data_IF_310657052353
#
_entry.id   IF_310657052353
#
_cell.length_a   1.000
_cell.length_b   1.000
_cell.length_c   1.000
_cell.angle_alpha   90.00
_cell.angle_beta   90.00
_cell.angle_gamma   90.00
#
_symmetry.space_group_name_H-M   'P 1'
#
loop_
_entity.id
_entity.type
_entity.pdbx_description
1 polymer ?
#
# COMPACT_ATOMS: atom_id res chain seq x y z
N UNK A 1 -7.49 42.05 6.69
CA UNK A 1 -8.17 41.42 6.10
C UNK A 1 -7.93 39.90 5.20
N UNK A 2 -7.69 39.07 5.03
CA UNK A 2 -7.37 37.90 4.33
C UNK A 2 -8.50 37.10 4.31
N UNK A 3 -8.44 36.88 2.67
CA UNK A 3 -8.98 35.88 1.79
C UNK A 3 -8.90 34.53 2.36
N UNK A 4 -9.84 33.89 2.52
CA UNK A 4 -10.18 32.25 3.08
C UNK A 4 -9.71 31.36 1.51
N UNK A 5 -8.80 31.19 1.39
CA UNK A 5 -8.46 30.11 0.42
C UNK A 5 -9.43 28.76 0.76
N UNK A 6 -10.38 28.41 -0.13
CA UNK A 6 -10.86 27.45 0.32
C UNK A 6 -10.33 25.85 -0.55
N UNK A 7 -9.67 25.22 0.44
CA UNK A 7 -9.08 23.82 0.20
C UNK A 7 -10.81 22.99 -0.39
N UNK A 8 -10.14 22.80 -1.74
CA UNK A 8 -11.64 21.76 -2.25
C UNK A 8 -11.08 20.60 -1.94
N UNK A 9 -11.82 19.43 -1.65
CA UNK A 9 -11.30 17.85 -1.13
C UNK A 9 -11.10 17.54 -2.84
N UNK A 10 -10.45 16.86 -2.92
CA UNK A 10 -10.22 15.76 -4.13
C UNK A 10 -11.48 14.88 -4.45
N UNK A 11 -12.64 15.10 -4.74
CA UNK A 11 -14.01 14.37 -5.22
C UNK A 11 -13.94 13.66 -6.43
N UNK A 12 -13.69 12.96 -7.10
CA UNK A 12 -14.14 12.15 -7.84
C UNK A 12 -15.97 12.17 -8.03
N UNK A 13 -16.47 12.99 -8.55
CA UNK A 13 -18.08 12.87 -8.60
C UNK A 13 -18.79 12.24 -10.12
N UNK A 14 -19.15 11.38 -10.05
CA UNK A 14 -19.38 10.10 -11.26
C UNK A 14 -20.37 11.32 -12.21
N UNK A 15 -20.99 12.76 -11.80
CA UNK A 15 -21.66 13.31 -12.75
C UNK A 15 -20.29 14.27 -13.75
N UNK A 16 -19.14 14.24 -13.61
CA UNK A 16 -18.20 14.73 -14.66
C UNK A 16 -18.08 14.38 -15.79
N UNK A 17 -18.23 15.11 -16.96
CA UNK A 17 -18.38 15.19 -18.57
C UNK A 17 -16.91 14.31 -18.92
N UNK A 18 -17.00 13.20 -19.10
CA UNK A 18 -15.53 12.44 -19.95
C UNK A 18 -15.02 13.35 -20.97
N UNK A 19 -13.44 13.14 -20.38
CA UNK A 19 -12.45 14.37 -20.95
C UNK A 19 -12.75 13.96 -22.65
N UNK A 20 -12.66 14.86 -23.36
CA UNK A 20 -12.45 14.17 -25.01
C UNK A 20 -10.69 13.85 -25.06
N UNK A 21 -10.84 12.98 -25.87
CA UNK A 21 -9.64 11.79 -26.00
C UNK A 21 -9.34 10.65 -25.50
N UNK A 22 -10.29 10.03 -24.89
CA UNK A 22 -10.03 8.40 -24.33
C UNK A 22 -10.74 7.73 -25.58
N UNK A 23 -10.04 6.82 -25.94
CA UNK A 23 -10.18 5.48 -26.93
C UNK A 23 -10.97 4.98 -26.03
N UNK A 24 -11.74 4.44 -25.87
CA UNK A 24 -12.65 3.24 -25.35
C UNK A 24 -11.95 1.86 -25.80
N UNK A 25 -11.68 1.27 -24.73
CA UNK A 25 -11.05 -0.32 -24.76
C UNK A 25 -11.57 -1.08 -25.09
N UNK A 26 -11.58 -1.43 -26.30
CA UNK A 26 -12.64 -2.66 -27.17
C UNK A 26 -11.77 -4.32 -26.02
N UNK A 27 -13.13 -4.66 -25.05
CA UNK A 27 -12.75 -5.81 -24.75
C UNK A 27 -13.42 -7.21 -25.93
N UNK A 28 -11.91 -7.59 -26.76
CA UNK A 28 -12.27 -8.20 -27.88
C UNK A 28 -12.63 -9.33 -27.21
N UNK A 29 -14.10 -9.68 -26.73
CA UNK A 29 -14.70 -11.15 -26.05
C UNK A 29 -14.77 -12.05 -27.33
N UNK A 30 -13.81 -13.14 -27.05
CA UNK A 30 -13.82 -14.52 -27.98
C UNK A 30 -15.13 -14.85 -27.70
N UNK A 31 -15.91 -14.98 -27.96
CA UNK A 31 -17.30 -16.11 -28.07
C UNK A 31 -16.87 -17.33 -28.09
N UNK A 32 -16.61 -18.37 -26.63
CA UNK A 32 -16.41 -19.33 -26.93
C UNK A 32 -17.56 -19.85 -26.95
N UNK A 33 -17.37 -21.02 -28.57
CA UNK A 33 -18.97 -21.68 -28.84
C UNK A 33 -18.75 -23.03 -27.73
N UNK A 34 -20.05 -23.53 -27.38
CA UNK A 34 -20.39 -24.32 -25.96
C UNK A 34 -20.30 -25.92 -26.89
N UNK A 35 -19.18 -26.72 -26.67
CA UNK A 35 -18.98 -27.78 -27.50
C UNK A 35 -19.60 -28.77 -26.32
N UNK A 36 -20.14 -29.99 -26.56
CA UNK A 36 -20.59 -31.10 -25.61
C UNK A 36 -20.44 -31.22 -24.23
N UNK A 37 -21.10 -31.37 -23.19
CA UNK A 37 -20.33 -31.29 -21.41
C UNK A 37 -20.80 -32.58 -21.16
N UNK A 38 -19.95 -33.35 -21.77
CA UNK A 38 -19.74 -35.39 -21.09
C UNK A 38 -18.21 -35.20 -20.35
N UNK A 39 -18.09 -34.81 -19.52
CA UNK A 39 -16.87 -34.75 -18.58
C UNK A 39 -17.01 -34.14 -17.16
N UNK A 40 -16.91 -34.75 -15.86
CA UNK A 40 -17.14 -34.08 -14.67
C UNK A 40 -15.77 -34.27 -14.62
N UNK A 41 -15.46 -33.00 -14.55
CA UNK A 41 -14.01 -32.69 -14.76
C UNK A 41 -13.71 -31.90 -13.01
N UNK A 42 -13.67 -33.06 -12.24
CA UNK A 42 -13.51 -32.75 -11.25
C UNK A 42 -12.16 -31.61 -10.63
N UNK A 43 -13.21 -30.38 -10.97
CA UNK A 43 -11.83 -29.33 -10.79
C UNK A 43 -11.02 -29.14 -9.22
N UNK A 44 -10.34 -29.94 -8.80
CA UNK A 44 -9.57 -29.44 -7.55
C UNK A 44 -9.00 -28.23 -7.59
N UNK A 45 -9.70 -27.27 -6.66
CA UNK A 45 -9.17 -26.07 -6.66
C UNK A 45 -8.04 -25.90 -5.76
N UNK A 46 -6.61 -26.38 -5.96
CA UNK A 46 -5.27 -26.26 -5.86
C UNK A 46 -5.13 -25.18 -4.63
N UNK A 47 -6.01 -23.91 -4.88
CA UNK A 47 -5.78 -22.57 -4.96
C UNK A 47 -5.65 -22.09 -3.30
N UNK A 48 -6.02 -23.04 -2.42
CA UNK A 48 -5.85 -23.26 -0.98
C UNK A 48 -4.97 -23.09 -0.59
N UNK A 49 -3.18 -22.61 -0.88
CA UNK A 49 -2.20 -22.49 -0.34
C UNK A 49 -2.47 -22.08 1.02
N UNK A 50 -1.66 -23.07 1.94
CA UNK A 50 -1.75 -22.90 3.27
C UNK A 50 -0.82 -21.45 3.56
N UNK A 51 -1.29 -20.73 3.59
CA UNK A 51 -0.66 -19.41 3.52
C UNK A 51 -0.21 -19.32 4.85
N UNK A 52 1.09 -18.83 5.71
CA UNK A 52 1.32 -18.42 6.50
C UNK A 52 0.67 -17.67 7.23
N UNK A 53 0.44 -17.49 8.48
CA UNK A 53 -0.33 -16.33 9.27
C UNK A 53 0.39 -14.94 8.70
N UNK A 54 -0.13 -13.81 8.66
CA UNK A 54 0.62 -12.90 8.38
C UNK A 54 -0.31 -12.08 9.14
N UNK A 55 0.17 -11.17 10.15
CA UNK A 55 -0.64 -9.89 11.25
C UNK A 55 -0.23 -8.39 10.69
N UNK A 56 -0.96 -7.70 10.57
CA UNK A 56 -0.52 -6.42 10.00
C UNK A 56 -0.90 -5.25 11.26
N UNK A 57 -0.13 -4.96 11.48
CA UNK A 57 -0.20 -4.20 12.67
C UNK A 57 0.49 -2.47 12.08
N UNK A 58 -0.59 -1.68 13.06
CA UNK A 58 -0.65 -0.49 12.58
C UNK A 58 0.55 0.52 14.40
N UNK A 59 1.83 1.44 13.72
CA UNK A 59 2.20 1.91 14.52
C UNK A 59 2.25 3.37 14.55
N UNK A 60 1.86 4.41 15.74
CA UNK A 60 1.67 6.01 15.32
C UNK A 60 2.75 6.81 15.67
N UNK A 61 3.76 5.94 15.48
CA UNK A 61 5.40 7.06 15.48
C UNK A 61 6.29 5.80 15.02
N UNK A 62 7.29 5.87 14.49
CA UNK A 62 8.50 5.04 13.81
C UNK A 62 9.50 4.69 15.28
N UNK A 63 9.67 5.22 16.16
CA UNK A 63 10.49 4.90 17.21
C UNK A 63 9.59 3.76 17.88
N UNK A 64 8.57 3.47 17.62
CA UNK A 64 7.76 1.96 18.28
C UNK A 64 8.40 1.14 17.42
N UNK A 65 9.17 0.91 16.66
CA UNK A 65 9.28 -0.06 15.95
C UNK A 65 10.81 -0.44 15.77
N UNK A 66 11.52 -1.33 15.89
CA UNK A 66 12.98 -1.76 16.02
C UNK A 66 13.93 -1.19 14.39
N UNK A 67 14.30 -0.37 14.45
CA UNK A 67 15.44 0.15 13.66
C UNK A 67 15.96 -1.14 12.68
N UNK A 68 16.63 -2.12 12.89
CA UNK A 68 17.58 -2.60 12.66
C UNK A 68 16.51 -3.54 11.65
N UNK A 69 15.28 -4.01 12.22
CA UNK A 69 13.75 -4.72 11.42
C UNK A 69 13.79 -4.10 10.49
N UNK A 70 13.56 -2.90 10.37
CA UNK A 70 12.70 -1.79 9.52
C UNK A 70 13.52 -1.29 8.54
N UNK A 71 14.88 -1.27 8.41
CA UNK A 71 15.92 -0.77 7.62
C UNK A 71 16.28 -2.15 7.00
N UNK A 72 16.23 -2.99 7.41
CA UNK A 72 16.40 -4.37 6.92
C UNK A 72 15.37 -4.92 5.63
N UNK A 73 14.04 -4.77 5.53
CA UNK A 73 12.74 -4.72 5.15
C UNK A 73 12.54 -3.40 3.94
N UNK A 74 13.49 -2.47 4.52
CA UNK A 74 13.22 -1.27 3.34
C UNK A 74 14.35 -1.09 2.68
N UNK A 75 15.41 -1.16 2.91
CA UNK A 75 16.84 -1.49 2.19
C UNK A 75 17.43 -2.61 2.35
N UNK A 76 16.67 -4.11 1.39
CA UNK A 76 17.75 -5.41 1.45
C UNK A 76 18.69 -5.18 1.09
N UNK A 77 19.63 -5.76 1.22
CA UNK A 77 20.78 -5.79 0.92
C UNK A 77 21.04 -6.76 -0.44
N UNK A 78 21.67 -6.83 -2.00
CA UNK A 78 22.63 -5.70 -2.26
C UNK A 78 21.71 -4.71 -3.31
N UNK A 79 20.23 -4.12 -2.34
CA UNK A 79 19.81 -2.99 -3.64
C UNK A 79 20.69 -1.91 -3.38
N UNK A 80 20.45 -0.65 -4.32
CA UNK A 80 20.76 0.50 -3.82
C UNK A 80 19.78 0.88 -2.52
N UNK A 81 20.39 1.58 -1.29
CA UNK A 81 19.96 2.05 -0.46
C UNK A 81 19.26 3.46 -0.59
N UNK A 82 17.48 3.50 -0.52
CA UNK A 82 16.91 4.81 -0.42
C UNK A 82 16.96 5.26 1.08
N UNK A 83 17.83 6.30 1.21
CA UNK A 83 17.34 6.87 2.70
C UNK A 83 16.63 7.78 3.12
N UNK A 84 15.64 8.18 1.99
CA UNK A 84 14.28 8.83 2.76
C UNK A 84 13.30 7.51 3.18
N UNK A 85 13.35 6.36 3.40
CA UNK A 85 12.53 5.05 3.62
C UNK A 85 13.66 4.92 5.04
N UNK A 86 14.77 5.42 5.26
CA UNK A 86 15.62 4.47 6.48
C UNK A 86 14.75 4.84 7.75
N UNK A 87 15.28 4.15 8.77
CA UNK A 87 14.26 4.49 10.38
C UNK A 87 14.86 5.33 11.05
N UNK A 88 15.88 6.00 10.88
CA UNK A 88 16.81 6.78 10.76
C UNK A 88 16.23 8.57 10.27
N UNK A 89 16.27 8.34 9.56
CA UNK A 89 15.39 9.79 8.31
C UNK A 89 14.39 9.86 8.82
N UNK A 90 13.37 8.84 8.80
CA UNK A 90 11.58 8.33 9.02
C UNK A 90 11.89 9.29 10.59
N UNK A 91 12.08 8.95 11.73
CA UNK A 91 12.74 9.45 13.19
C UNK A 91 13.19 10.99 13.05
N UNK A 92 13.73 11.03 12.46
CA UNK A 92 14.54 12.57 12.29
C UNK A 92 13.13 13.73 11.79
N UNK A 93 12.46 13.01 11.34
CA UNK A 93 11.26 13.88 10.47
C UNK A 93 10.21 13.97 11.54
N UNK A 94 9.95 13.27 11.99
CA UNK A 94 8.99 12.98 13.45
C UNK A 94 9.44 13.69 14.23
N UNK A 95 10.89 13.76 14.76
CA UNK A 95 11.60 14.67 15.45
C UNK A 95 11.35 16.38 15.89
N UNK A 96 11.82 16.48 14.62
CA UNK A 96 12.01 17.75 13.63
C UNK A 96 10.68 18.38 13.83
N UNK A 97 9.72 17.67 14.01
CA UNK A 97 8.43 18.39 14.47
C UNK A 97 7.72 18.63 12.60
N UNK A 98 8.00 18.35 11.58
CA UNK A 98 7.90 18.30 10.43
C UNK A 98 6.39 17.85 9.75
N UNK A 99 6.48 16.41 10.48
CA UNK A 99 5.25 15.54 10.60
C UNK A 99 4.26 15.72 12.33
N UNK A 100 3.39 14.98 12.08
CA UNK A 100 2.55 15.41 13.09
C UNK A 100 1.07 16.14 13.39
N UNK A 101 0.23 16.22 14.15
CA UNK A 101 -1.08 17.25 14.00
C UNK A 101 -0.83 18.42 13.83
N UNK A 102 0.38 19.18 14.39
CA UNK A 102 0.23 20.48 14.00
C UNK A 102 0.74 20.71 12.85
N UNK A 103 1.48 19.75 11.63
CA UNK A 103 1.29 19.74 10.63
C UNK A 103 0.13 19.58 9.52
N UNK A 104 -0.61 18.69 10.32
CA UNK A 104 -1.25 18.02 9.30
C UNK A 104 -1.50 16.39 8.39
N UNK A 105 -0.29 16.51 8.96
CA UNK A 105 0.44 14.65 8.19
C UNK A 105 1.09 13.46 9.67
N UNK A 106 -0.26 12.75 9.95
CA UNK A 106 -0.08 12.29 11.86
C UNK A 106 0.62 10.52 10.67
N UNK A 107 1.29 10.48 11.70
CA UNK A 107 1.76 9.27 11.27
C UNK A 107 1.41 7.84 11.51
N UNK A 108 1.47 7.13 10.40
CA UNK A 108 0.51 5.52 10.84
C UNK A 108 1.40 4.80 10.18
N UNK A 109 2.10 4.15 10.68
CA UNK A 109 3.57 3.45 10.22
C UNK A 109 2.50 2.15 9.87
N UNK A 110 2.61 0.96 8.87
CA UNK A 110 2.17 -0.44 8.99
C UNK A 110 3.25 -1.45 8.77
N UNK A 111 2.83 -1.95 9.48
CA UNK A 111 4.23 -3.57 9.69
C UNK A 111 3.38 -4.86 9.34
N UNK A 112 3.89 -5.48 8.30
CA UNK A 112 3.48 -6.76 7.81
C UNK A 112 4.44 -7.87 8.79
N UNK A 113 3.81 -8.64 9.51
CA UNK A 113 4.58 -9.38 10.51
C UNK A 113 4.16 -10.63 9.88
N UNK A 114 5.37 -11.30 9.53
CA UNK A 114 5.38 -12.92 9.01
C UNK A 114 5.15 -13.85 10.49
N UNK A 115 4.77 -15.32 10.05
CA UNK A 115 4.40 -16.40 11.30
C UNK A 115 5.54 -16.54 11.94
N UNK A 116 7.22 -16.28 11.38
CA UNK A 116 7.75 -15.86 12.65
C UNK A 116 8.59 -14.64 13.53
N UNK A 117 7.33 -13.77 13.66
CA UNK A 117 7.98 -12.79 14.00
C UNK A 117 8.69 -11.83 13.35
N UNK A 118 9.28 -11.66 11.83
CA UNK A 118 10.10 -10.90 11.18
C UNK A 118 8.64 -9.85 10.35
N UNK A 119 9.86 -8.75 10.21
CA UNK A 119 9.08 -7.70 9.11
C UNK A 119 8.93 -8.44 7.92
N UNK A 120 7.81 -8.83 7.14
CA UNK A 120 7.69 -9.20 5.75
C UNK A 120 7.51 -7.76 5.26
N UNK A 121 7.28 -6.70 5.42
CA UNK A 121 6.71 -5.36 4.93
C UNK A 121 6.34 -4.37 5.37
N UNK A 122 7.12 -3.30 5.28
CA UNK A 122 7.06 -2.32 5.80
C UNK A 122 6.73 -0.95 5.16
N UNK A 123 5.59 -0.11 5.64
CA UNK A 123 5.17 1.20 4.60
C UNK A 123 5.06 2.33 5.73
N UNK A 124 5.68 3.16 5.25
CA UNK A 124 6.00 4.87 5.97
C UNK A 124 3.72 5.38 5.84
N UNK A 125 3.19 5.56 6.76
CA UNK A 125 2.16 6.69 5.80
C UNK A 125 2.56 7.64 6.99
N UNK A 126 2.09 9.09 6.35
CA UNK A 126 2.19 10.25 7.21
C UNK A 126 0.98 11.04 6.53
#
# INVERSE_FOLDING_TARGET
MLPRLLFRPWCHNDSDPPRPGRVPYRYAGRRQEDGPIDGETTVTDDRVQDKPARTLKVYPRIADIDAAAWDACANPAPAASNPFVTHAFLKALEDAGTTGEHAGWIPQHLILEDGHGGIAGAMPLY
#
